data_IF_973567599313
#
_entry.id   IF_973567599313
#
_cell.length_a   1.000
_cell.length_b   1.000
_cell.length_c   1.000
_cell.angle_alpha   90.00
_cell.angle_beta   90.00
_cell.angle_gamma   90.00
#
_symmetry.space_group_name_H-M   'P 1'
#
loop_
_entity.id
_entity.type
_entity.pdbx_description
1 polymer ?
#
# COMPACT_ATOMS: atom_id res chain seq x y z
N UNK A 1 7.85 -10.22 -16.89
CA UNK A 1 7.73 -9.47 -15.67
C UNK A 1 5.94 -9.33 -15.13
N UNK A 2 5.59 -9.10 -16.56
CA UNK A 2 4.33 -9.35 -16.79
C UNK A 2 3.14 -9.96 -15.85
N UNK A 3 3.61 -11.51 -16.93
CA UNK A 3 2.82 -12.56 -16.51
C UNK A 3 2.98 -12.52 -14.74
N UNK A 4 4.09 -12.88 -14.37
CA UNK A 4 4.90 -12.47 -12.80
C UNK A 4 3.47 -11.66 -12.07
N UNK A 5 3.62 -10.46 -12.17
CA UNK A 5 3.26 -9.61 -11.23
C UNK A 5 1.29 -9.56 -11.73
N UNK A 6 0.75 -9.67 -12.94
CA UNK A 6 -0.31 -10.19 -12.96
C UNK A 6 -1.19 -11.26 -12.02
N UNK A 7 -0.61 -11.99 -12.68
CA UNK A 7 -0.83 -13.65 -11.27
C UNK A 7 -0.36 -13.69 -10.16
N UNK A 8 0.76 -12.80 -9.18
CA UNK A 8 0.34 -12.24 -8.30
C UNK A 8 -0.95 -11.70 -7.89
N UNK A 9 -1.33 -10.47 -8.88
CA UNK A 9 -2.21 -9.64 -8.16
C UNK A 9 -3.40 -10.74 -8.57
N UNK A 10 -4.01 -11.25 -9.59
CA UNK A 10 -4.81 -12.35 -9.44
C UNK A 10 -5.17 -13.06 -8.02
N UNK A 11 -4.04 -13.65 -7.71
CA UNK A 11 -3.83 -14.51 -6.57
C UNK A 11 -4.21 -13.66 -5.46
N UNK A 12 -3.71 -12.46 -5.25
CA UNK A 12 -3.80 -11.13 -4.08
C UNK A 12 -5.56 -10.91 -4.24
N UNK A 13 -6.16 -10.98 -5.22
CA UNK A 13 -7.46 -10.40 -5.35
C UNK A 13 -8.34 -11.75 -4.87
N UNK A 14 -7.76 -13.25 -5.15
CA UNK A 14 -8.69 -14.69 -5.16
C UNK A 14 -8.26 -14.63 -3.40
N UNK A 15 -7.07 -14.56 -2.40
CA UNK A 15 -7.12 -14.18 -1.49
C UNK A 15 -8.01 -13.61 -0.55
N UNK A 16 -7.77 -12.26 -1.11
CA UNK A 16 -8.98 -11.04 -0.43
C UNK A 16 -9.99 -11.82 -0.32
N UNK A 17 -11.14 -11.98 -1.35
CA UNK A 17 -12.26 -12.64 -1.89
C UNK A 17 -12.44 -13.89 -0.41
N UNK A 18 -11.73 -14.78 -0.77
CA UNK A 18 -11.37 -15.96 0.98
C UNK A 18 -11.44 -15.29 1.77
N UNK A 19 -10.61 -14.36 2.20
CA UNK A 19 -10.38 -13.67 3.46
C UNK A 19 -11.67 -13.11 3.85
N UNK A 20 -12.20 -12.33 3.01
CA UNK A 20 -13.91 -11.78 3.40
C UNK A 20 -14.78 -12.92 3.46
N UNK A 21 -14.98 -14.15 2.94
CA UNK A 21 -16.00 -15.21 3.01
C UNK A 21 -15.30 -15.55 4.23
N UNK A 22 -14.58 -16.34 4.47
CA UNK A 22 -13.85 -17.32 5.49
C UNK A 22 -13.57 -16.28 6.64
N UNK A 23 -13.80 -15.15 7.08
CA UNK A 23 -13.22 -14.22 7.88
C UNK A 23 -11.75 -14.67 8.53
N UNK A 24 -10.86 -14.72 7.83
CA UNK A 24 -9.57 -15.24 8.10
C UNK A 24 -8.68 -14.43 7.93
N UNK A 25 -8.63 -13.56 9.29
CA UNK A 25 -7.87 -12.25 9.18
C UNK A 25 -5.92 -12.62 8.97
N UNK A 26 -5.74 -13.35 9.32
CA UNK A 26 -4.39 -13.93 9.00
C UNK A 26 -3.65 -13.51 7.32
N UNK A 27 -4.63 -14.09 6.70
CA UNK A 27 -4.67 -14.20 5.06
C UNK A 27 -4.14 -13.23 4.50
N UNK A 28 -4.67 -11.73 4.89
CA UNK A 28 -3.89 -10.65 4.01
C UNK A 28 -2.40 -10.16 4.30
N UNK A 29 -2.19 -10.59 5.38
CA UNK A 29 -0.62 -10.43 6.32
C UNK A 29 0.50 -11.86 5.84
N UNK A 30 0.10 -12.54 5.62
CA UNK A 30 1.04 -13.53 4.40
C UNK A 30 1.03 -13.18 3.28
N UNK A 31 -0.13 -12.81 2.10
CA UNK A 31 -0.44 -12.76 0.84
C UNK A 31 0.42 -10.94 1.07
N UNK A 32 0.55 -10.16 1.87
CA UNK A 32 1.25 -8.57 1.92
C UNK A 32 2.62 -9.07 1.81
N UNK A 33 3.04 -9.93 2.84
CA UNK A 33 4.81 -10.38 2.94
C UNK A 33 5.18 -10.59 1.43
N UNK A 34 4.32 -11.59 1.31
CA UNK A 34 4.59 -12.36 -0.09
C UNK A 34 4.81 -11.42 -1.23
N UNK A 35 4.09 -10.57 -1.24
CA UNK A 35 3.82 -10.21 -2.70
C UNK A 35 5.08 -9.02 -2.88
N UNK A 36 4.97 -8.50 -1.26
CA UNK A 36 6.10 -7.48 -1.41
C UNK A 36 7.45 -8.37 -1.22
N UNK A 37 7.94 -9.09 -1.14
CA UNK A 37 8.77 -9.96 -0.76
C UNK A 37 9.46 -10.08 -2.55
N UNK A 38 7.73 -10.52 -3.20
CA UNK A 38 8.42 -10.99 -4.82
C UNK A 38 9.02 -9.81 -5.63
N UNK A 39 7.99 -8.89 -4.67
CA UNK A 39 8.41 -7.27 -5.87
C UNK A 39 9.55 -7.01 -5.71
N UNK A 40 10.26 -6.65 -4.15
CA UNK A 40 10.98 -6.61 -3.83
C UNK A 40 12.62 -7.28 -4.61
N UNK A 41 12.53 -8.80 -4.51
CA UNK A 41 13.18 -9.86 -5.30
C UNK A 41 13.44 -9.63 -6.76
N UNK A 42 12.59 -9.10 -6.94
CA UNK A 42 12.29 -8.45 -8.83
C UNK A 42 13.07 -7.20 -8.94
N UNK A 43 12.83 -6.28 -8.45
CA UNK A 43 13.24 -5.17 -8.41
C UNK A 43 14.59 -5.25 -8.05
N UNK A 44 15.77 -5.90 -7.29
CA UNK A 44 16.62 -6.03 -6.96
C UNK A 44 17.34 -6.89 -7.62
N UNK A 45 16.84 -8.06 -8.40
CA UNK A 45 17.27 -8.72 -9.65
C UNK A 45 17.51 -7.76 -11.00
N UNK A 46 16.50 -7.39 -11.37
CA UNK A 46 16.57 -6.44 -12.54
C UNK A 46 17.35 -5.70 -13.16
N UNK A 47 17.96 -4.47 -11.66
CA UNK A 47 18.83 -4.01 -12.21
C UNK A 47 17.86 -2.16 -12.74
N UNK A 48 17.43 -1.33 -11.92
CA UNK A 48 16.38 -0.50 -12.28
C UNK A 48 17.56 0.30 -13.27
N UNK A 49 18.32 0.83 -12.62
CA UNK A 49 18.96 1.93 -13.48
C UNK A 49 19.37 1.06 -15.44
N UNK A 50 19.28 -0.06 -15.34
CA UNK A 50 18.84 -0.44 -17.06
C UNK A 50 17.53 -0.36 -17.62
N UNK A 51 16.32 -0.18 -17.14
CA UNK A 51 15.29 -0.21 -17.73
C UNK A 51 14.70 0.69 -18.08
N UNK A 52 14.19 0.72 -19.12
CA UNK A 52 13.63 1.72 -19.89
C UNK A 52 12.60 1.97 -19.39
N UNK A 53 11.83 3.58 -19.33
CA UNK A 53 10.97 4.46 -18.43
C UNK A 53 10.00 3.71 -19.01
N UNK A 54 9.32 2.75 -19.82
CA UNK A 54 8.00 2.52 -20.03
C UNK A 54 7.70 1.28 -18.58
N UNK A 55 9.20 0.56 -18.77
CA UNK A 55 9.03 -0.95 -17.78
C UNK A 55 9.15 -0.22 -16.75
N UNK A 56 9.64 1.00 -15.97
CA UNK A 56 9.37 1.64 -14.79
C UNK A 56 8.18 2.16 -14.44
N UNK A 57 7.13 2.66 -15.75
CA UNK A 57 6.35 2.71 -15.32
C UNK A 57 5.17 1.79 -15.19
N UNK A 58 5.17 0.87 -15.50
CA UNK A 58 4.52 -0.84 -15.73
C UNK A 58 4.73 -0.95 -14.36
N UNK A 59 6.20 -0.79 -13.46
CA UNK A 59 6.53 -1.35 -12.42
C UNK A 59 5.61 -0.17 -11.30
N UNK A 60 5.42 0.58 -11.70
CA UNK A 60 4.65 1.83 -10.71
C UNK A 60 3.37 1.48 -10.78
N UNK A 61 2.53 1.19 -11.48
CA UNK A 61 1.61 0.57 -12.00
C UNK A 61 1.30 -0.47 -11.31
N UNK A 62 1.47 -1.56 -11.35
CA UNK A 62 1.79 -2.81 -10.52
C UNK A 62 1.67 -2.62 -8.69
N UNK A 63 2.73 -1.18 -8.68
CA UNK A 63 2.70 -1.26 -7.27
C UNK A 63 1.97 -0.39 -6.74
N UNK A 64 1.18 0.67 -7.34
CA UNK A 64 -0.10 1.29 -6.97
C UNK A 64 -1.51 0.19 -6.89
N UNK A 65 -1.41 -0.92 -8.07
CA UNK A 65 -2.36 -1.59 -7.81
C UNK A 65 -2.26 -2.90 -6.74
N UNK A 66 -1.06 -3.32 -6.35
CA UNK A 66 -0.83 -3.85 -5.02
C UNK A 66 -1.29 -3.20 -3.44
N UNK A 67 -0.53 -1.82 -3.51
CA UNK A 67 -1.07 -0.74 -2.45
C UNK A 67 -2.82 -0.66 -2.65
N UNK A 68 -3.36 -0.85 -3.20
CA UNK A 68 -4.87 -0.67 -3.17
C UNK A 68 -5.50 -1.80 -2.73
N UNK A 69 -4.98 -3.31 -3.37
CA UNK A 69 -5.66 -4.20 -2.93
C UNK A 69 -5.08 -4.29 -1.25
N UNK A 70 -3.98 -4.11 -0.90
CA UNK A 70 -4.24 -4.07 0.73
C UNK A 70 -4.68 -3.55 1.53
N UNK A 71 -4.84 -2.55 0.98
CA UNK A 71 -5.83 -1.11 1.23
C UNK A 71 -7.26 -1.37 1.72
N UNK A 72 -7.59 -1.84 0.50
CA UNK A 72 -9.25 -2.17 0.20
C UNK A 72 -9.49 -3.66 1.05
N UNK A 73 -8.27 -3.92 1.50
CA UNK A 73 -8.39 -6.17 2.45
C UNK A 73 -8.64 -4.88 3.90
N UNK A 74 -7.87 -4.48 4.25
CA UNK A 74 -8.61 -3.68 5.60
C UNK A 74 -9.74 -3.19 5.51
N UNK A 75 -9.65 -1.95 4.61
CA UNK A 75 -11.16 -1.51 4.55
C UNK A 75 -12.42 -2.74 4.90
N UNK A 76 -12.18 -3.62 4.16
CA UNK A 76 -13.47 -4.99 4.41
C UNK A 76 -13.29 -5.83 5.80
N UNK A 77 -12.36 -5.62 6.16
CA UNK A 77 -12.56 -6.46 7.48
C UNK A 77 -12.87 -5.17 8.33
N UNK A 78 -12.35 -4.07 8.41
CA UNK A 78 -13.23 -3.03 9.15
C UNK A 78 -14.97 -3.00 8.92
N UNK A 79 -15.46 -2.83 7.43
CA UNK A 79 -16.68 -3.12 7.09
C UNK A 79 -17.43 -4.47 8.49
N UNK A 80 -16.36 -5.08 8.45
CA UNK A 80 -17.15 -6.74 8.89
C UNK A 80 -17.34 -7.12 10.01
N UNK A 81 -16.46 -5.74 10.92
CA UNK A 81 -16.54 -6.03 12.12
C UNK A 81 -15.71 -7.00 13.11
N UNK A 82 -14.93 -7.71 12.57
CA UNK A 82 -14.38 -9.04 13.20
C UNK A 82 -13.26 -8.15 14.35
N UNK A 83 -14.15 -9.04 15.41
CA UNK A 83 -13.42 -8.66 17.01
C UNK A 83 -11.97 -9.33 16.71
N UNK A 84 -10.54 -8.67 17.37
CA UNK A 84 -9.96 -9.25 17.73
C UNK A 84 -9.09 -9.20 16.46
N UNK A 85 -8.80 -8.59 15.87
CA UNK A 85 -7.78 -8.61 14.46
C UNK A 85 -6.96 -7.13 14.61
N UNK A 86 -7.23 -6.05 15.31
CA UNK A 86 -6.79 -4.94 14.72
C UNK A 86 -5.15 -4.70 15.31
N UNK A 87 -4.74 -5.69 15.88
CA UNK A 87 -2.96 -5.32 16.00
C UNK A 87 -2.42 -5.53 14.61
N UNK A 88 -2.96 -6.77 13.55
CA UNK A 88 -2.20 -7.26 12.86
C UNK A 88 -2.46 -6.48 11.29
N UNK A 89 -3.64 -6.12 11.14
CA UNK A 89 -4.05 -4.96 10.77
C UNK A 89 -3.73 -3.89 10.99
N UNK A 90 -3.16 -2.80 11.66
CA UNK A 90 -2.33 -1.84 12.03
C UNK A 90 -1.18 -2.40 11.57
N UNK A 91 -0.48 -3.21 11.64
CA UNK A 91 0.84 -3.67 10.74
C UNK A 91 0.87 -3.68 9.84
N UNK A 92 -0.30 -4.33 9.22
CA UNK A 92 -0.23 -4.18 7.42
C UNK A 92 -0.46 -2.91 6.76
N UNK A 93 -1.13 -2.11 7.63
CA UNK A 93 -1.79 -0.47 6.57
C UNK A 93 -0.38 0.15 7.17
N UNK A 94 0.37 0.15 8.37
CA UNK A 94 1.74 0.59 8.52
C UNK A 94 3.08 0.26 7.42
N UNK A 95 2.81 -0.45 7.60
CA UNK A 95 4.04 -1.60 6.86
C UNK A 95 3.83 -0.88 5.29
N UNK A 96 2.58 -1.47 4.86
CA UNK A 96 1.63 -0.91 3.35
C UNK A 96 2.37 0.25 2.62
N UNK A 97 1.95 1.15 3.63
CA UNK A 97 2.32 2.35 3.01
C UNK A 97 3.88 2.98 3.09
N UNK A 98 4.32 2.31 4.11
CA UNK A 98 5.81 2.78 3.72
C UNK A 98 6.66 1.78 2.92
N UNK A 99 6.32 0.76 2.95
CA UNK A 99 6.54 -0.30 1.67
C UNK A 99 6.35 0.14 -0.08
N UNK A 100 5.14 0.48 0.08
CA UNK A 100 4.49 1.54 -1.34
C UNK A 100 5.17 2.54 -1.59
N UNK A 101 5.82 3.34 -0.52
CA UNK A 101 6.39 4.89 -0.62
C UNK A 101 7.79 4.51 -1.14
N UNK A 102 8.37 3.62 -0.14
CA UNK A 102 10.07 3.58 -0.37
C UNK A 102 9.86 3.33 -2.43
N UNK A 103 8.95 2.06 -2.74
CA UNK A 103 9.27 1.49 -3.82
C UNK A 103 9.08 2.80 -4.88
N UNK A 104 7.82 3.11 -4.65
CA UNK A 104 7.36 4.63 -5.85
C UNK A 104 8.36 5.38 -6.04
N UNK A 105 9.09 5.95 -4.62
CA UNK A 105 10.02 6.63 -4.87
C UNK A 105 11.09 6.05 -5.52
N UNK A 106 11.77 4.88 -4.82
CA UNK A 106 12.74 4.26 -5.87
C UNK A 106 12.74 4.39 -7.78
N UNK A 107 11.25 3.66 -8.10
CA UNK A 107 11.41 3.83 -9.26
C UNK A 107 11.12 5.24 -9.91
N UNK A 108 10.78 6.36 -9.60
CA UNK A 108 10.45 7.48 -9.87
C UNK A 108 11.78 8.48 -10.01
N UNK A 109 12.48 8.11 -8.96
CA UNK A 109 14.21 8.61 -9.24
C UNK A 109 14.77 7.84 -10.28
N UNK A 110 14.14 6.32 -10.73
CA UNK A 110 15.05 5.74 -11.94
C UNK A 110 14.16 6.43 -13.24
N UNK A 111 13.61 6.72 -12.92
CA UNK A 111 12.18 7.14 -14.22
C UNK A 111 12.79 9.12 -14.57
N UNK A 112 13.75 9.56 -13.60
CA UNK A 112 14.27 10.87 -14.08
C UNK A 112 13.29 11.64 -13.75
N UNK A 113 12.00 11.74 -13.21
CA UNK A 113 11.14 12.37 -13.29
C UNK A 113 11.49 13.83 -12.38
N UNK A 114 11.36 15.03 -12.62
CA UNK A 114 10.78 15.71 -11.82
C UNK A 114 10.61 15.90 -10.23
N UNK A 115 11.71 16.49 -9.70
CA UNK A 115 11.38 16.67 -8.09
C UNK A 115 9.40 16.92 -7.90
N UNK A 116 8.95 17.22 -8.19
CA UNK A 116 7.28 17.48 -7.97
C UNK A 116 6.54 16.19 -7.74
N UNK A 117 6.94 14.98 -8.93
CA UNK A 117 6.19 14.16 -8.94
C UNK A 117 6.22 13.20 -7.64
N UNK A 118 7.38 13.36 -6.72
CA UNK A 118 7.73 12.66 -5.94
C UNK A 118 6.67 13.17 -4.00
N UNK A 119 6.96 14.47 -4.44
CA UNK A 119 5.98 15.14 -3.80
C UNK A 119 4.43 15.08 -3.47
N UNK A 120 4.21 15.17 -5.42
CA UNK A 120 2.91 14.26 -5.18
C UNK A 120 2.47 12.71 -5.33
N UNK A 121 3.55 12.36 -4.88
CA UNK A 121 3.16 10.66 -4.64
C UNK A 121 2.40 10.68 -2.81
N UNK A 122 3.81 11.45 -2.36
CA UNK A 122 3.57 11.15 -0.73
C UNK A 122 2.19 11.81 -0.34
N UNK A 123 1.88 13.35 -1.44
CA UNK A 123 0.60 13.44 -0.81
C UNK A 123 -0.74 12.72 -1.34
N UNK A 124 -0.35 12.13 -2.29
CA UNK A 124 -1.35 11.36 -2.51
C UNK A 124 -1.53 10.07 -1.55
N UNK A 125 -0.97 9.57 -1.58
CA UNK A 125 -0.87 8.43 -0.32
C UNK A 125 -1.41 9.35 1.61
N UNK A 126 -0.81 10.70 1.60
CA UNK A 126 -1.28 11.21 2.86
C UNK A 126 -2.96 11.29 2.60
N UNK A 127 -3.67 11.69 1.55
CA UNK A 127 -4.87 11.45 0.93
C UNK A 127 -5.71 11.01 1.01
N UNK A 128 -5.51 9.31 0.76
CA UNK A 128 -6.23 8.26 0.75
C UNK A 128 -6.20 7.90 2.52
N UNK A 129 -5.26 8.10 3.06
CA UNK A 129 -5.20 7.83 4.68
C UNK A 129 -5.88 8.30 5.55
N UNK A 130 -6.08 10.26 4.71
CA UNK A 130 -6.91 11.11 5.24
C UNK A 130 -8.64 10.53 5.16
N UNK A 131 -8.68 9.91 3.70
CA UNK A 131 -10.14 9.65 2.97
C UNK A 131 -10.59 8.32 4.09
N UNK A 132 -9.52 7.37 4.09
CA UNK A 132 -9.78 6.27 5.21
C UNK A 132 -10.29 6.43 6.49
N UNK A 133 -9.59 7.47 7.31
CA UNK A 133 -9.50 7.90 8.52
C UNK A 133 -11.28 8.42 8.85
N UNK A 134 -12.02 9.55 7.78
CA UNK A 134 -13.04 9.88 7.65
C UNK A 134 -14.15 8.91 7.32
N UNK A 135 -13.91 8.12 6.82
CA UNK A 135 -14.43 6.64 6.39
C UNK A 135 -15.31 5.93 8.01
N UNK A 136 -14.06 5.54 8.29
CA UNK A 136 -13.76 5.21 8.92
C UNK A 136 -14.25 5.63 10.68
N UNK A 137 -14.07 6.82 10.96
CA UNK A 137 -14.87 7.70 11.82
C UNK A 137 -16.39 7.95 11.54
N UNK A 138 -16.79 8.42 10.75
CA UNK A 138 -18.35 7.91 10.32
C UNK A 138 -19.01 6.64 10.78
N UNK A 139 -18.31 5.63 10.58
CA UNK A 139 -18.79 4.23 11.24
C UNK A 139 -19.04 4.28 12.76
N UNK A 140 -18.34 5.12 13.75
CA UNK A 140 -17.80 4.93 14.74
C UNK A 140 -17.44 3.71 15.69
N UNK A 141 -17.14 3.74 16.68
CA UNK A 141 -16.53 3.03 17.91
C UNK A 141 -16.72 1.76 17.37
N UNK A 142 -15.80 0.47 17.36
CA UNK A 142 -14.91 0.06 17.87
C UNK A 142 -13.08 0.39 17.37
N UNK A 143 -13.38 1.43 16.53
CA UNK A 143 -11.70 1.37 15.78
C UNK A 143 -10.76 2.18 16.16
N UNK A 144 -11.18 3.16 17.23
CA UNK A 144 -10.51 4.38 18.01
C UNK A 144 -8.62 4.35 17.43
N UNK A 145 -8.16 3.32 17.68
CA UNK A 145 -6.82 2.97 17.72
C UNK A 145 -6.12 3.38 15.99
N UNK A 146 -7.28 2.60 15.37
CA UNK A 146 -6.89 2.35 13.96
C UNK A 146 -6.88 3.87 13.36
N UNK A 147 -8.32 4.81 13.66
CA UNK A 147 -8.17 6.01 13.72
C UNK A 147 -6.68 6.93 13.76
N UNK A 148 -6.25 7.15 15.46
CA UNK A 148 -5.05 7.81 15.60
C UNK A 148 -3.81 6.92 14.77
N UNK A 149 -3.98 5.93 13.97
CA UNK A 149 -2.68 5.56 13.70
C UNK A 149 -3.15 5.87 11.96
N UNK A 150 -4.04 5.44 11.87
CA UNK A 150 -4.34 6.33 10.18
C UNK A 150 -3.86 8.02 9.99
N UNK A 151 -4.75 8.94 11.10
CA UNK A 151 -3.99 10.21 11.15
C UNK A 151 -2.88 10.27 12.00
N UNK A 152 -2.04 9.74 12.09
CA UNK A 152 -0.56 9.46 12.65
C UNK A 152 0.21 9.37 11.23
N UNK A 153 -0.19 8.58 10.32
CA UNK A 153 0.27 8.28 8.88
C UNK A 153 0.24 8.98 8.31
N UNK A 154 -1.07 9.62 7.94
CA UNK A 154 -1.37 11.06 7.33
C UNK A 154 -0.85 12.19 7.27
N UNK A 155 -0.58 12.28 8.66
CA UNK A 155 0.50 13.37 9.07
C UNK A 155 1.42 13.32 8.98
N UNK A 156 2.51 12.30 8.97
CA UNK A 156 3.31 11.96 8.65
C UNK A 156 3.98 11.95 7.23
N UNK A 157 3.05 11.46 6.14
CA UNK A 157 3.26 11.75 5.19
C UNK A 157 3.19 13.16 4.53
N UNK A 158 2.14 14.11 5.17
CA UNK A 158 2.36 15.33 4.87
C UNK A 158 3.51 16.30 5.26
N UNK A 159 4.31 16.16 6.05
CA UNK A 159 5.27 16.61 7.12
C UNK A 159 6.61 16.29 5.88
N UNK A 160 6.63 14.86 5.56
CA UNK A 160 7.64 14.67 4.58
C UNK A 160 7.61 15.12 3.25
N UNK A 161 6.46 15.19 2.43
CA UNK A 161 6.12 15.85 1.58
C UNK A 161 7.42 17.13 1.25
N UNK A 162 7.40 17.86 2.39
CA UNK A 162 7.92 19.14 2.52
C UNK A 162 9.10 19.18 1.79
N UNK A 163 10.42 18.08 3.04
CA UNK A 163 11.60 18.15 2.28
C UNK A 163 11.76 17.28 1.30
N UNK A 164 11.08 16.65 0.96
CA UNK A 164 10.85 16.01 -0.44
C UNK A 164 11.27 16.63 -1.77
N UNK A 165 10.53 17.60 -1.59
CA UNK A 165 9.77 19.10 -3.00
C UNK A 165 11.08 20.20 -2.53
N UNK A 166 11.37 20.05 -1.35
CA UNK A 166 12.55 20.84 -1.29
C UNK A 166 14.07 20.70 -1.88
#
# INVERSE_FOLDING_TARGET
YWVLFTYVMILDLGMFGLSIYKKWGELPVICFALTWIVFAGYTYAADLDLMGSVQLTHLLIFSIAFYLIFLLSVASIVRINIRGINQYLLGVIGLNNFVFLFFALCLLQNMELERNYKGLVTLFVAAINFALFFWIKRKGEPFTFLMHTLLGIALTFVSVTIPIQL
#
